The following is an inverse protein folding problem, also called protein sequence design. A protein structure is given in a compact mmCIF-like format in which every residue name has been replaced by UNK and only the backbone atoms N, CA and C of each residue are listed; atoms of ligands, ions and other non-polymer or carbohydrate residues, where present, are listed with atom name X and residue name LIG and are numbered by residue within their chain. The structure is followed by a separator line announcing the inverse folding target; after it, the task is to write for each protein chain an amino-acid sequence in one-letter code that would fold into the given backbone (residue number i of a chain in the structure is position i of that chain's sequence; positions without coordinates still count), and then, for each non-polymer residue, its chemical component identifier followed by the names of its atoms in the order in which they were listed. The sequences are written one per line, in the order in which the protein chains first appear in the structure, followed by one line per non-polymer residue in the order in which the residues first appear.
data_IF_081972709360
#
_entry.id   IF_081972709360
#
_cell.length_a   1.000
_cell.length_b   1.000
_cell.length_c   1.000
_cell.angle_alpha   90.00
_cell.angle_beta   90.00
_cell.angle_gamma   90.00
#
_symmetry.space_group_name_H-M   'P 1'
#
loop_
_entity.id
_entity.type
_entity.pdbx_description
1 polymer ?
#
# COMPACT_ATOMS: atom_id res chain seq x y z
N UNK A 1 -41.18 3.02 -29.45
CA UNK A 1 -41.06 2.34 -28.11
C UNK A 1 -39.36 2.56 -27.52
N UNK A 2 -39.29 3.76 -26.71
CA UNK A 2 -38.38 4.23 -26.15
C UNK A 2 -37.21 3.44 -25.28
N UNK A 3 -36.45 2.48 -25.17
CA UNK A 3 -35.77 1.80 -24.35
C UNK A 3 -34.59 2.63 -24.05
N UNK A 4 -34.64 3.21 -22.74
CA UNK A 4 -33.83 4.37 -22.85
C UNK A 4 -32.37 3.28 -22.00
N UNK A 5 -31.64 2.70 -22.04
CA UNK A 5 -30.71 1.91 -20.82
C UNK A 5 -30.17 3.13 -20.39
N UNK A 6 -30.48 3.13 -18.96
CA UNK A 6 -29.92 3.84 -17.90
C UNK A 6 -28.30 3.38 -17.78
N UNK A 7 -27.57 4.08 -18.28
CA UNK A 7 -25.94 3.89 -17.82
C UNK A 7 -25.96 4.31 -16.47
N UNK A 8 -25.45 3.09 -15.60
CA UNK A 8 -24.69 3.37 -14.17
C UNK A 8 -24.14 4.37 -14.58
N UNK A 9 -24.19 5.48 -13.33
CA UNK A 9 -23.55 6.52 -13.22
C UNK A 9 -21.81 6.15 -12.57
N UNK A 10 -21.61 4.69 -12.16
CA UNK A 10 -20.69 4.17 -11.77
C UNK A 10 -19.92 3.74 -12.93
N UNK A 11 -18.73 3.63 -13.92
CA UNK A 11 -17.67 2.69 -14.20
C UNK A 11 -17.39 2.24 -13.24
N UNK A 12 -16.85 0.90 -14.14
CA UNK A 12 -15.86 -0.19 -13.41
C UNK A 12 -15.47 0.49 -12.46
N UNK A 13 -15.66 -0.60 -11.40
CA UNK A 13 -14.99 0.04 -9.96
C UNK A 13 -13.64 -0.20 -9.95
N UNK A 14 -12.43 0.39 -9.44
CA UNK A 14 -11.69 0.65 -9.74
C UNK A 14 -11.07 -1.44 -8.99
N UNK A 15 -10.49 -1.89 -9.83
CA UNK A 15 -9.82 -3.45 -9.05
C UNK A 15 -8.86 -3.14 -8.02
N UNK A 16 -9.13 -3.01 -6.80
CA UNK A 16 -7.87 -3.28 -5.92
C UNK A 16 -7.47 -4.77 -5.74
N UNK A 17 -6.12 -4.20 -6.16
CA UNK A 17 -5.35 -5.63 -6.70
C UNK A 17 -4.44 -5.98 -5.18
N UNK A 18 -4.47 -6.69 -4.44
CA UNK A 18 -3.80 -7.52 -3.37
C UNK A 18 -3.07 -8.47 -3.99
N UNK A 19 -1.58 -8.26 -3.94
CA UNK A 19 -0.52 -9.17 -3.89
C UNK A 19 0.18 -9.77 -2.67
N UNK A 20 -0.44 -11.02 -2.93
CA UNK A 20 0.43 -11.30 -1.32
C UNK A 20 1.40 -12.00 -1.73
N UNK A 21 2.77 -10.94 -0.74
CA UNK A 21 3.73 -11.67 -0.53
C UNK A 21 4.41 -12.45 0.76
N UNK A 22 5.36 -13.54 0.04
CA UNK A 22 6.23 -14.43 1.50
C UNK A 22 7.53 -14.55 1.14
N UNK A 23 7.98 -14.24 2.64
CA UNK A 23 9.45 -13.53 2.84
C UNK A 23 9.89 -14.90 4.05
N UNK A 24 10.73 -14.82 4.24
CA UNK A 24 11.71 -15.19 5.34
C UNK A 24 11.48 -14.35 6.27
N UNK A 25 11.11 -14.46 7.40
CA UNK A 25 11.00 -13.64 8.67
C UNK A 25 11.77 -14.40 9.81
N UNK A 26 12.70 -13.64 10.05
CA UNK A 26 13.78 -14.35 11.14
C UNK A 26 13.28 -13.55 12.64
N UNK A 27 13.62 -15.07 13.13
CA UNK A 27 12.56 -15.24 14.42
C UNK A 27 12.63 -13.92 15.60
N UNK A 28 13.77 -13.45 15.75
CA UNK A 28 14.29 -12.24 16.43
C UNK A 28 13.24 -11.14 15.95
N UNK A 29 13.50 -10.73 14.83
CA UNK A 29 11.83 -9.58 13.66
C UNK A 29 10.45 -10.25 14.03
N UNK A 30 10.38 -11.41 14.55
CA UNK A 30 9.06 -12.02 14.28
C UNK A 30 8.61 -11.87 15.77
N UNK A 31 9.19 -11.73 17.01
CA UNK A 31 9.36 -11.73 18.20
C UNK A 31 8.81 -9.58 18.32
N UNK A 32 9.82 -9.35 18.18
CA UNK A 32 9.55 -7.27 18.18
C UNK A 32 8.14 -6.90 17.25
N UNK A 33 7.94 -8.04 16.40
CA UNK A 33 6.97 -7.26 15.53
C UNK A 33 5.84 -7.41 16.43
N UNK A 34 5.74 -9.11 16.89
CA UNK A 34 4.62 -9.32 18.06
C UNK A 34 4.63 -8.37 19.27
N UNK A 35 5.59 -7.68 19.36
CA UNK A 35 5.79 -7.22 20.92
C UNK A 35 4.77 -5.63 20.47
N UNK A 36 5.18 -5.30 19.35
CA UNK A 36 4.72 -4.28 18.64
C UNK A 36 3.36 -4.27 18.65
N UNK A 37 3.11 -4.98 18.33
CA UNK A 37 1.80 -5.63 17.88
C UNK A 37 0.94 -5.55 19.52
N UNK A 38 1.65 -5.78 20.21
CA UNK A 38 0.52 -5.81 21.68
C UNK A 38 0.81 -4.40 22.57
N UNK A 39 2.17 -3.97 21.91
CA UNK A 39 1.98 -2.31 22.53
C UNK A 39 1.13 -1.65 21.93
N UNK A 40 0.57 -1.92 20.51
CA UNK A 40 -0.52 -0.86 20.07
C UNK A 40 -1.79 -1.26 20.51
N UNK A 41 -2.13 -2.46 20.90
CA UNK A 41 -3.40 -2.99 21.49
C UNK A 41 -3.53 -2.57 22.75
N UNK A 42 -2.45 -2.28 23.52
CA UNK A 42 -2.25 -1.31 24.74
C UNK A 42 -2.77 0.14 24.48
N UNK A 43 -1.85 0.75 23.40
CA UNK A 43 -2.20 2.03 23.68
C UNK A 43 -3.62 2.21 22.83
N UNK A 44 -4.76 1.46 21.59
CA UNK A 44 -5.62 2.05 21.25
C UNK A 44 -6.90 1.18 21.53
N UNK A 45 -6.59 -0.01 22.23
CA UNK A 45 -7.80 -0.81 22.90
C UNK A 45 -7.77 -1.72 22.13
N UNK A 46 -7.33 -2.01 20.95
CA UNK A 46 -7.68 -2.96 20.15
C UNK A 46 -6.55 -4.08 19.37
N UNK A 47 -6.87 -5.22 19.51
CA UNK A 47 -5.65 -6.43 19.60
C UNK A 47 -6.01 -6.39 17.66
N UNK A 48 -4.70 -6.04 17.31
CA UNK A 48 -4.29 -6.11 15.88
C UNK A 48 -2.99 -7.11 15.94
N UNK A 49 -2.92 -7.96 14.62
CA UNK A 49 -1.87 -8.66 14.41
C UNK A 49 -0.49 -8.21 13.90
N UNK A 50 0.30 -8.66 14.19
CA UNK A 50 1.66 -8.21 13.28
C UNK A 50 1.26 -7.96 11.93
N UNK A 51 0.60 -9.20 10.78
CA UNK A 51 0.67 -9.39 9.95
C UNK A 51 -0.33 -8.46 9.58
N UNK A 52 -0.84 -7.97 9.99
CA UNK A 52 -1.92 -6.43 9.80
C UNK A 52 -1.61 -5.01 9.94
N UNK A 53 -0.27 -5.19 10.32
CA UNK A 53 0.65 -3.90 10.93
C UNK A 53 1.48 -4.15 9.56
N UNK A 54 2.16 -5.13 9.30
CA UNK A 54 3.41 -4.99 8.31
C UNK A 54 2.96 -4.08 6.79
N UNK A 55 2.05 -4.27 6.43
CA UNK A 55 1.59 -3.27 4.85
C UNK A 55 2.26 -2.39 5.31
N UNK A 56 1.69 -1.59 6.69
CA UNK A 56 1.34 -0.01 6.82
C UNK A 56 2.44 0.57 7.46
N UNK A 57 3.37 -0.82 8.03
CA UNK A 57 4.58 0.12 8.18
C UNK A 57 5.74 0.05 7.36
N UNK A 58 5.97 -1.25 5.85
CA UNK A 58 6.41 -0.99 5.16
C UNK A 58 5.85 0.18 4.14
N UNK A 59 4.64 0.79 3.70
CA UNK A 59 4.26 1.81 3.16
C UNK A 59 4.90 3.42 3.83
N UNK A 60 4.92 3.05 5.14
CA UNK A 60 5.56 4.49 5.99
C UNK A 60 7.26 4.23 5.74
N UNK A 61 7.69 3.17 6.17
CA UNK A 61 8.91 3.24 5.74
C UNK A 61 9.40 3.87 4.16
N UNK A 62 9.01 3.19 3.11
CA UNK A 62 8.59 3.58 1.97
C UNK A 62 8.59 4.86 1.58
N UNK A 63 7.49 5.36 1.98
CA UNK A 63 7.12 6.96 1.92
C UNK A 63 8.21 7.84 2.81
N UNK A 64 8.73 7.18 3.96
CA UNK A 64 9.78 8.07 4.39
C UNK A 64 11.42 8.07 3.83
N UNK A 65 11.75 7.06 3.58
CA UNK A 65 12.66 6.77 2.71
C UNK A 65 13.42 8.01 1.60
N UNK A 66 14.28 9.00 2.08
CA UNK A 66 14.26 10.64 0.98
C UNK A 66 15.14 9.52 0.33
N UNK A 67 16.24 8.49 0.32
CA UNK A 67 17.06 8.33 -1.00
C UNK A 67 15.94 7.52 -1.86
N UNK A 68 15.54 6.41 -1.16
CA UNK A 68 14.53 6.28 -2.66
C UNK A 68 13.43 7.15 -3.09
N UNK A 69 12.67 8.14 -2.46
CA UNK A 69 11.94 9.38 -2.97
C UNK A 69 12.64 10.13 -4.12
N UNK A 70 14.55 10.55 -4.06
CA UNK A 70 14.90 11.37 -4.96
C UNK A 70 14.94 10.44 -5.56
N UNK A 71 15.15 9.57 -6.31
CA UNK A 71 15.27 8.38 -7.70
C UNK A 71 14.18 8.61 -8.09
N UNK A 72 12.73 7.84 -6.96
CA UNK A 72 11.88 7.75 -7.63
C UNK A 72 11.09 8.82 -8.58
N UNK A 73 11.61 10.52 -8.02
CA UNK A 73 10.66 11.53 -8.74
C UNK A 73 11.87 11.85 -9.87
N UNK A 74 12.99 11.40 -10.13
CA UNK A 74 13.94 11.30 -11.12
C UNK A 74 13.31 10.23 -12.40
N UNK A 75 12.87 9.33 -12.36
CA UNK A 75 12.10 8.34 -12.79
C UNK A 75 10.14 8.41 -13.26
N UNK A 76 10.19 9.19 -12.42
CA UNK A 76 8.58 9.80 -12.68
C UNK A 76 8.76 10.76 -13.89
N UNK A 77 9.28 11.67 -13.59
CA UNK A 77 9.84 12.68 -14.88
C UNK A 77 10.17 12.52 -15.71
N UNK A 78 11.12 11.63 -15.96
CA UNK A 78 11.26 10.80 -17.75
C UNK A 78 10.02 10.23 -17.92
N UNK A 79 9.48 9.71 -17.65
CA UNK A 79 7.79 8.78 -17.72
C UNK A 79 7.25 9.71 -18.22
N UNK A 80 6.89 10.51 -17.75
CA UNK A 80 5.77 11.74 -17.99
C UNK A 80 6.43 12.25 -19.43
N UNK A 81 7.34 13.00 -19.17
CA UNK A 81 7.65 13.55 -20.45
C UNK A 81 7.61 12.65 -22.29
N UNK A 82 8.12 11.37 -22.03
CA UNK A 82 7.87 10.18 -22.98
C UNK A 82 6.09 10.24 -23.29
N UNK A 83 5.31 10.42 -22.86
CA UNK A 83 3.63 10.43 -22.88
C UNK A 83 3.38 11.17 -23.75
N UNK A 84 3.69 12.46 -24.17
CA UNK A 84 3.02 13.49 -24.57
C UNK A 84 3.34 13.51 -26.23
N UNK A 85 2.08 12.86 -26.88
CA UNK A 85 2.40 13.10 -28.43
C UNK A 85 2.62 15.12 -29.16
N UNK A 86 3.11 14.62 -30.12
CA UNK A 86 3.17 15.99 -30.83
C UNK A 86 1.88 16.94 -31.34
#
# INVERSE_FOLDING_TARGET
MSTQTKKLRLGPLPKTESTKLTFACPASLKADLERYAALHAQTYGETVDAATLIPHMLEAFIARDRGFRSQSHIQQKWAERDTTPP
#
